data_IF_174208076007
#
_entry.id   IF_174208076007
#
_cell.length_a   1.000
_cell.length_b   1.000
_cell.length_c   1.000
_cell.angle_alpha   90.00
_cell.angle_beta   90.00
_cell.angle_gamma   90.00
#
_symmetry.space_group_name_H-M   'P 1'
#
loop_
_entity.id
_entity.type
_entity.pdbx_description
1 polymer ?
#
# COMPACT_ATOMS: atom_id res chain seq x y z
N UNK A 1 14.80 -4.38 7.25
CA UNK A 1 15.15 -3.70 5.73
C UNK A 1 13.69 -4.05 5.21
N UNK A 2 12.98 -2.83 4.96
CA UNK A 2 11.83 -2.78 3.95
C UNK A 2 12.47 -2.66 2.66
N UNK A 3 11.42 -2.88 1.91
CA UNK A 3 11.30 -2.55 -0.12
C UNK A 3 11.53 -1.44 -0.13
N UNK A 4 10.28 -0.61 0.46
CA UNK A 4 9.17 0.55 -0.03
C UNK A 4 8.84 0.68 -1.29
N UNK A 5 8.97 -0.20 -1.96
CA UNK A 5 7.86 -0.18 -3.16
C UNK A 5 7.76 -1.44 -4.05
N UNK A 6 7.10 -2.17 -2.68
CA UNK A 6 6.88 -3.60 -2.71
C UNK A 6 5.27 -3.37 -3.49
N UNK A 7 5.26 -3.71 -4.42
CA UNK A 7 4.23 -3.99 -5.51
C UNK A 7 4.15 -4.96 -6.56
N UNK A 8 2.79 -5.26 -7.12
CA UNK A 8 3.23 -6.75 -7.70
C UNK A 8 4.24 -7.04 -8.91
N UNK A 9 4.25 -5.68 -9.64
CA UNK A 9 4.87 -5.33 -10.90
C UNK A 9 6.69 -5.78 -10.21
N UNK A 10 7.18 -5.75 -9.13
CA UNK A 10 8.38 -5.84 -8.14
C UNK A 10 8.31 -7.85 -7.70
N UNK A 11 7.34 -8.21 -8.40
CA UNK A 11 7.39 -9.68 -7.60
C UNK A 11 7.38 -10.52 -8.43
N UNK A 12 8.41 -11.69 -8.10
CA UNK A 12 8.55 -12.29 -10.26
C UNK A 12 7.96 -13.97 -9.02
N UNK A 13 7.08 -14.57 -9.93
CA UNK A 13 6.02 -15.56 -9.31
C UNK A 13 6.46 -16.71 -10.80
N UNK A 14 6.79 -17.94 -9.89
CA UNK A 14 6.40 -19.19 -10.63
C UNK A 14 5.67 -20.59 -10.09
N UNK A 15 5.18 -21.27 -10.64
CA UNK A 15 4.48 -22.48 -10.29
C UNK A 15 3.68 -21.62 -9.38
N UNK A 16 2.96 -20.63 -8.98
CA UNK A 16 2.26 -20.48 -7.48
C UNK A 16 3.29 -20.08 -6.54
N UNK A 17 4.56 -19.87 -6.52
CA UNK A 17 4.95 -19.54 -5.48
C UNK A 17 5.84 -18.62 -5.91
N UNK A 18 6.23 -17.41 -4.94
CA UNK A 18 7.08 -16.08 -5.20
C UNK A 18 8.56 -16.89 -5.17
N UNK A 19 9.46 -16.34 -6.06
CA UNK A 19 10.50 -16.98 -6.74
C UNK A 19 11.84 -15.58 -6.44
N UNK A 20 11.23 -14.20 -6.67
CA UNK A 20 12.44 -13.22 -6.34
C UNK A 20 11.52 -11.87 -5.90
N UNK A 21 12.22 -11.29 -5.42
CA UNK A 21 11.76 -9.56 -5.55
C UNK A 21 12.90 -8.56 -5.63
N UNK A 22 12.55 -8.22 -7.02
CA UNK A 22 13.06 -7.12 -7.59
C UNK A 22 12.94 -5.89 -7.38
N UNK A 23 13.76 -4.96 -8.00
CA UNK A 23 13.81 -3.31 -7.37
C UNK A 23 14.46 -3.00 -6.27
N UNK A 24 15.23 -3.41 -5.80
CA UNK A 24 15.67 -2.80 -4.36
C UNK A 24 15.95 -1.49 -4.09
N UNK A 25 15.84 -0.86 -5.01
CA UNK A 25 17.23 0.21 -5.13
C UNK A 25 16.43 1.30 -4.05
N UNK A 26 15.38 1.30 -3.78
CA UNK A 26 14.64 2.47 -2.44
C UNK A 26 14.59 1.24 -1.02
N UNK A 27 15.16 -0.04 -1.45
CA UNK A 27 15.18 -0.41 0.04
C UNK A 27 16.50 0.13 1.14
N UNK A 28 15.66 0.05 2.73
CA UNK A 28 15.97 0.80 3.70
C UNK A 28 15.58 0.31 5.21
N UNK A 29 15.90 1.03 6.00
CA UNK A 29 15.54 0.47 7.28
C UNK A 29 14.02 1.19 7.56
N UNK A 30 12.93 0.47 8.34
CA UNK A 30 11.77 0.63 8.65
C UNK A 30 11.07 -0.49 9.10
N UNK A 31 9.82 0.03 8.85
CA UNK A 31 8.82 -0.94 9.71
C UNK A 31 8.12 -2.21 8.41
N UNK A 32 7.71 -3.25 8.46
CA UNK A 32 7.41 -4.04 7.95
C UNK A 32 6.05 -3.75 7.28
N UNK A 33 5.24 -2.74 8.24
CA UNK A 33 4.32 -1.83 7.79
C UNK A 33 4.34 -1.26 7.07
N UNK A 34 5.50 -0.61 6.55
CA UNK A 34 5.54 -0.05 5.63
C UNK A 34 5.43 -0.47 3.86
N UNK A 35 5.55 -1.69 3.75
CA UNK A 35 5.56 -2.70 2.68
C UNK A 35 3.99 -3.25 2.50
N UNK A 36 3.38 -3.74 3.62
CA UNK A 36 2.17 -3.83 3.80
C UNK A 36 1.22 -2.82 3.43
N UNK A 37 1.43 -1.47 3.70
CA UNK A 37 0.90 -0.73 3.42
C UNK A 37 1.02 -0.15 1.71
N UNK A 38 2.20 -0.36 1.08
CA UNK A 38 1.88 -0.47 -0.62
C UNK A 38 0.87 -1.03 -0.89
N UNK A 39 1.24 -2.54 -0.22
CA UNK A 39 0.51 -3.72 -1.07
C UNK A 39 -1.42 -3.91 -0.55
N UNK A 40 -1.47 -2.94 0.17
CA UNK A 40 -3.31 -2.73 0.21
C UNK A 40 -3.32 -1.64 -0.63
N UNK A 41 -2.41 -0.83 -1.10
CA UNK A 41 -3.14 0.05 -2.16
C UNK A 41 -3.22 -0.28 -3.75
N UNK A 42 -2.42 -1.48 -3.82
CA UNK A 42 -2.61 -2.33 -5.02
C UNK A 42 -3.35 -3.26 -5.25
N UNK A 43 -4.66 -3.75 -3.98
CA UNK A 43 -5.69 -4.27 -3.88
C UNK A 43 -6.82 -3.82 -4.61
N UNK A 44 -6.82 -2.37 -4.53
CA UNK A 44 -7.89 -1.70 -4.57
C UNK A 44 -8.23 -2.01 -6.35
N UNK A 45 -7.37 -2.32 -7.23
CA UNK A 45 -7.78 -2.54 -8.76
C UNK A 45 -8.40 -3.76 -8.71
N UNK A 46 -8.60 -4.60 -7.86
CA UNK A 46 -9.65 -5.86 -8.00
C UNK A 46 -10.04 -5.88 -7.24
N UNK A 47 -11.95 -5.70 -7.46
CA UNK A 47 -12.76 -6.15 -6.15
C UNK A 47 -12.37 -7.67 -5.77
N UNK A 48 -12.14 -8.57 -6.56
CA UNK A 48 -11.31 -9.76 -5.45
C UNK A 48 -10.42 -10.15 -4.57
N UNK A 49 -9.69 -8.93 -4.55
CA UNK A 49 -9.03 -9.08 -3.42
C UNK A 49 -9.09 -8.14 -2.02
N UNK A 50 -10.05 -8.32 -1.73
CA UNK A 50 -11.20 -6.98 -0.89
C UNK A 50 -10.76 -7.96 -0.07
N UNK A 51 -10.92 -9.52 0.28
CA UNK A 51 -10.46 -10.51 2.00
C UNK A 51 -9.20 -10.29 2.01
N UNK A 52 -7.96 -9.93 0.71
CA UNK A 52 -7.03 -9.76 1.09
C UNK A 52 -6.36 -8.58 1.88
N UNK A 53 -7.03 -7.50 1.59
CA UNK A 53 -6.65 -6.25 1.77
C UNK A 53 -7.20 -6.27 3.41
N UNK A 54 -8.45 -6.92 3.70
CA UNK A 54 -8.49 -6.80 4.84
C UNK A 54 -7.84 -7.81 5.59
N UNK A 55 -6.70 -8.48 5.28
CA UNK A 55 -5.99 -9.28 6.19
C UNK A 55 -4.89 -8.23 6.26
N UNK A 56 -4.19 -7.96 5.23
CA UNK A 56 -3.19 -6.69 5.03
C UNK A 56 -3.31 -5.70 6.12
N UNK A 57 -4.47 -5.13 6.92
CA UNK A 57 -4.75 -3.89 7.28
C UNK A 57 -5.22 -5.08 8.71
N UNK A 58 -5.48 -5.91 9.34
CA UNK A 58 -5.40 -6.39 10.37
C UNK A 58 -3.99 -7.15 10.87
N UNK A 59 -3.13 -7.41 9.70
CA UNK A 59 -1.52 -7.48 9.98
C UNK A 59 -0.71 -5.86 10.67
N UNK A 60 -0.95 -4.59 9.98
CA UNK A 60 -0.33 -3.77 9.84
C UNK A 60 -0.71 -3.59 11.09
N UNK A 61 -2.16 -3.48 11.89
CA UNK A 61 -3.07 -3.20 13.33
C UNK A 61 -1.90 -3.64 14.31
N UNK A 62 -1.54 -4.78 14.33
CA UNK A 62 -0.45 -6.25 14.93
C UNK A 62 1.14 -5.41 14.98
N UNK A 63 1.47 -4.89 13.88
CA UNK A 63 2.59 -4.48 14.39
C UNK A 63 2.72 -3.12 14.13
N UNK A 64 1.89 -2.37 14.34
CA UNK A 64 2.31 -0.60 14.46
C UNK A 64 1.08 -0.22 15.28
N UNK A 65 -0.28 -0.68 15.66
CA UNK A 65 -1.55 -0.43 16.30
C UNK A 65 -2.28 0.98 15.30
N UNK A 66 -2.89 0.90 15.63
CA UNK A 66 -4.48 2.02 14.76
C UNK A 66 -3.51 3.16 14.30
N UNK A 67 -2.70 3.87 15.41
CA UNK A 67 -2.21 5.27 15.13
C UNK A 67 -1.20 4.94 13.89
N UNK A 68 -0.37 3.96 14.21
CA UNK A 68 0.87 4.02 13.35
C UNK A 68 0.10 4.12 11.92
N UNK A 69 -0.83 2.82 11.98
CA UNK A 69 -1.14 2.60 10.52
C UNK A 69 -1.77 3.29 9.63
N UNK A 70 -2.45 4.90 10.66
CA UNK A 70 -3.29 5.79 9.99
C UNK A 70 -2.23 6.83 9.52
N UNK A 71 -1.01 6.63 10.49
CA UNK A 71 0.07 7.90 10.06
C UNK A 71 0.85 7.02 8.55
N UNK A 72 0.82 5.83 8.58
CA UNK A 72 1.23 4.74 7.03
C UNK A 72 0.53 4.97 6.11
N UNK A 73 -0.99 4.86 6.32
CA UNK A 73 -1.84 5.09 5.11
C UNK A 73 -1.89 6.56 4.82
N UNK A 74 -2.03 7.54 5.58
CA UNK A 74 -1.81 8.83 5.01
C UNK A 74 -0.50 9.30 4.58
N UNK A 75 0.87 8.79 4.95
CA UNK A 75 1.92 8.73 4.10
C UNK A 75 1.96 8.37 2.68
N UNK A 76 1.18 7.00 2.30
CA UNK A 76 0.69 6.52 1.34
C UNK A 76 -0.17 7.70 0.42
N UNK A 77 -0.87 8.04 0.78
CA UNK A 77 -1.70 8.80 -0.06
C UNK A 77 -0.91 9.95 -0.61
N UNK A 78 -0.08 10.49 0.22
CA UNK A 78 0.40 12.00 0.21
C UNK A 78 1.53 11.35 -0.56
N UNK A 79 1.99 10.32 -0.91
CA UNK A 79 2.98 9.68 -2.00
C UNK A 79 2.28 9.46 -3.40
N UNK A 80 1.47 8.79 -3.05
CA UNK A 80 0.46 8.39 -4.45
C UNK A 80 -0.03 9.81 -4.90
N UNK A 81 -0.06 10.87 -4.53
CA UNK A 81 -0.64 12.50 -4.57
C UNK A 81 0.60 13.05 -5.37
N UNK A 82 1.19 12.78 -4.78
CA UNK A 82 2.89 14.33 -5.03
C UNK A 82 3.45 13.55 -6.24
N UNK A 83 3.35 12.35 -7.04
CA UNK A 83 3.55 11.76 -8.44
C UNK A 83 2.52 12.46 -9.39
N UNK A 84 1.84 12.34 -9.54
CA UNK A 84 0.74 12.68 -10.57
C UNK A 84 0.87 14.48 -10.87
N UNK A 85 0.80 15.21 -9.40
CA UNK A 85 0.74 16.17 -9.55
C UNK A 85 1.86 16.96 -10.23
N UNK A 86 3.20 16.15 -9.58
CA UNK A 86 4.52 16.72 -10.01
C UNK A 86 4.29 16.76 -11.68
N UNK A 87 4.05 15.67 -12.44
CA UNK A 87 3.99 15.41 -13.81
C UNK A 87 3.46 16.22 -14.40
N UNK A 88 1.94 16.85 -13.74
CA UNK A 88 1.03 17.53 -13.98
C UNK A 88 -0.50 16.24 -14.77
N UNK A 89 -0.26 15.75 -13.89
CA UNK A 89 -1.24 14.16 -14.60
C UNK A 89 -2.35 14.59 -13.41
N UNK A 90 -3.33 15.71 -13.25
CA UNK A 90 -4.67 16.10 -12.35
C UNK A 90 -5.39 15.27 -13.03
N UNK A 91 -5.55 14.59 -14.13
CA UNK A 91 -6.69 13.72 -14.59
C UNK A 91 -6.56 12.22 -13.66
N UNK A 92 -5.96 12.50 -12.83
CA UNK A 92 -5.80 10.90 -12.00
C UNK A 92 -5.99 10.72 -10.85
N UNK A 93 -5.34 12.75 -10.09
CA UNK A 93 -5.81 12.95 -8.75
C UNK A 93 -7.35 12.47 -7.83
N UNK A 94 -8.63 12.59 -8.81
CA UNK A 94 -9.74 12.45 -7.92
C UNK A 94 -9.69 11.10 -7.92
N UNK A 95 -9.04 10.14 -8.67
CA UNK A 95 -9.30 8.52 -8.58
C UNK A 95 -8.80 8.24 -7.17
N UNK A 96 -7.25 9.09 -6.88
CA UNK A 96 -6.71 9.03 -5.87
C UNK A 96 -6.91 9.03 -4.90
N UNK A 97 -7.48 10.60 -4.60
CA UNK A 97 -8.32 10.86 -3.63
C UNK A 97 -9.40 10.00 -3.13
N UNK A 98 -10.16 9.42 -3.74
CA UNK A 98 -11.35 8.56 -3.75
C UNK A 98 -10.84 7.47 -3.14
N UNK A 99 -9.56 6.47 -3.76
CA UNK A 99 -9.04 5.52 -3.12
C UNK A 99 -8.88 6.02 -1.85
N UNK A 100 -7.91 6.57 -1.37
CA UNK A 100 -7.37 7.37 -0.18
C UNK A 100 -8.18 7.30 0.91
N UNK A 101 -9.41 7.85 0.14
CA UNK A 101 -10.48 8.52 1.20
C UNK A 101 -10.65 6.43 2.08
N UNK A 102 -11.42 5.95 0.64
CA UNK A 102 -11.99 4.69 1.12
C UNK A 102 -10.96 3.47 1.97
N UNK A 103 -9.70 3.61 2.05
CA UNK A 103 -8.56 3.20 2.43
C UNK A 103 -8.79 3.74 4.15
N UNK A 104 -9.13 4.47 4.42
CA UNK A 104 -9.51 5.08 5.70
C UNK A 104 -10.36 4.92 6.65
N UNK A 105 -11.17 4.93 5.42
CA UNK A 105 -12.89 4.31 5.95
C UNK A 105 -12.92 3.01 6.28
N UNK A 106 -11.84 2.18 5.41
CA UNK A 106 -11.96 0.99 5.66
C UNK A 106 -11.07 0.25 7.37
N UNK A 107 -9.62 1.12 7.74
CA UNK A 107 -8.88 1.71 8.54
C UNK A 107 -10.06 2.31 9.57
N UNK A 108 -10.39 2.78 9.71
CA UNK A 108 -11.56 3.57 10.61
C UNK A 108 -13.01 2.63 11.12
N UNK A 109 -13.25 1.37 10.16
CA UNK A 109 -14.18 0.27 10.42
C UNK A 109 -12.99 -0.44 11.45
N UNK A 110 -11.90 -0.45 11.66
CA UNK A 110 -11.55 -1.59 12.24
C UNK A 110 -11.07 -1.15 13.55
N UNK A 111 -10.86 0.29 13.62
CA UNK A 111 -10.69 0.32 15.09
C UNK A 111 -12.04 0.53 16.35
#
# INVERSE_FOLDING_TARGET
MVHTDLNPGNVLVRDGAVVAVVDIGNAGSGTRATDLTTLVWCTFQDPSLDGVRRRLWTRILVLVGWEGAAVLAATQILHMLEVPIRHGRHDVVPGVVKRGQRALDELNALR
#
